data_IF_603264779322
#
_entry.id   IF_603264779322
#
_cell.length_a   1.000
_cell.length_b   1.000
_cell.length_c   1.000
_cell.angle_alpha   90.00
_cell.angle_beta   90.00
_cell.angle_gamma   90.00
#
_symmetry.space_group_name_H-M   'P 1'
#
loop_
_entity.id
_entity.type
_entity.pdbx_description
1 polymer ?
#
# COMPACT_ATOMS: atom_id res chain seq x y z
N UNK A 1 45.85 -13.04 -40.37
CA UNK A 1 45.46 -13.66 -39.17
C UNK A 1 44.25 -12.85 -38.60
N UNK A 2 42.74 -13.37 -39.04
CA UNK A 2 42.02 -12.31 -38.18
C UNK A 2 41.40 -13.10 -37.11
N UNK A 3 41.07 -13.05 -36.30
CA UNK A 3 40.20 -13.71 -35.52
C UNK A 3 39.19 -12.89 -34.76
N UNK A 4 38.33 -13.26 -35.44
CA UNK A 4 36.56 -13.00 -35.18
C UNK A 4 36.48 -13.55 -33.75
N UNK A 5 36.14 -12.74 -32.64
CA UNK A 5 35.29 -13.23 -31.63
C UNK A 5 34.02 -13.15 -31.49
N UNK A 6 33.16 -13.99 -31.10
CA UNK A 6 31.88 -14.41 -31.23
C UNK A 6 31.36 -14.53 -30.02
N UNK A 7 31.13 -12.66 -29.42
CA UNK A 7 30.22 -12.92 -28.29
C UNK A 7 28.75 -13.47 -28.20
N UNK A 8 28.52 -14.78 -26.95
CA UNK A 8 27.22 -15.01 -27.20
C UNK A 8 26.88 -14.28 -26.47
N UNK A 9 25.69 -13.42 -26.64
CA UNK A 9 24.46 -12.60 -25.79
C UNK A 9 23.65 -13.42 -25.23
N UNK A 10 24.21 -13.95 -23.88
CA UNK A 10 23.01 -14.67 -23.11
C UNK A 10 21.65 -14.03 -22.88
N UNK A 11 20.70 -14.62 -23.33
CA UNK A 11 19.16 -13.67 -23.52
C UNK A 11 19.29 -14.97 -21.69
N UNK A 12 18.90 -13.38 -21.14
CA UNK A 12 18.43 -13.56 -20.01
C UNK A 12 16.90 -13.49 -19.08
N UNK A 13 16.11 -15.17 -19.79
CA UNK A 13 15.29 -14.32 -19.74
C UNK A 13 14.38 -14.16 -18.33
N UNK A 14 13.62 -13.42 -17.96
CA UNK A 14 13.07 -12.84 -16.74
C UNK A 14 12.11 -13.77 -16.14
N UNK A 15 12.66 -14.94 -15.54
CA UNK A 15 11.80 -15.52 -14.66
C UNK A 15 11.42 -15.40 -13.58
N UNK A 16 11.09 -14.89 -13.14
CA UNK A 16 11.28 -13.72 -11.66
C UNK A 16 9.56 -13.58 -11.21
N UNK A 17 8.38 -13.59 -12.50
CA UNK A 17 7.13 -13.19 -12.74
C UNK A 17 6.50 -14.27 -12.09
N UNK A 18 6.94 -15.81 -11.66
CA UNK A 18 6.14 -16.89 -11.31
C UNK A 18 6.42 -17.47 -9.91
N UNK A 19 7.27 -16.41 -9.19
CA UNK A 19 7.44 -16.72 -7.48
C UNK A 19 6.70 -17.72 -6.54
N UNK A 20 5.46 -16.56 -6.40
CA UNK A 20 4.44 -16.43 -5.95
C UNK A 20 2.90 -17.32 -6.28
N UNK A 21 2.97 -17.61 -7.51
CA UNK A 21 2.33 -18.51 -8.31
C UNK A 21 2.09 -20.27 -7.70
N UNK A 22 0.95 -20.96 -7.51
CA UNK A 22 0.41 -22.31 -6.81
C UNK A 22 -0.13 -22.12 -7.86
N UNK A 23 0.49 -23.12 -9.21
CA UNK A 23 -0.12 -24.05 -10.29
C UNK A 23 -1.86 -24.97 -9.36
N UNK A 24 -1.23 -25.81 -8.43
CA UNK A 24 -2.45 -26.69 -7.48
C UNK A 24 -3.44 -26.04 -7.43
N UNK A 25 -3.06 -24.65 -6.50
CA UNK A 25 -4.62 -24.07 -5.84
C UNK A 25 -4.96 -22.93 -6.87
N UNK A 26 -4.49 -22.45 -7.84
CA UNK A 26 -4.53 -21.34 -8.71
C UNK A 26 -4.67 -20.11 -7.69
N UNK A 27 -3.67 -19.92 -6.56
CA UNK A 27 -2.84 -19.03 -5.67
C UNK A 27 -2.15 -18.38 -6.03
N UNK A 28 -2.24 -16.79 -6.00
CA UNK A 28 -0.79 -16.05 -5.65
C UNK A 28 -0.87 -15.51 -4.71
N UNK A 29 0.17 -14.99 -3.78
CA UNK A 29 0.43 -14.60 -2.52
C UNK A 29 1.66 -13.39 -2.87
N UNK A 30 1.66 -12.64 -2.37
CA UNK A 30 1.96 -11.42 -2.45
C UNK A 30 2.66 -11.12 -0.96
N UNK A 31 4.36 -11.57 -1.14
CA UNK A 31 4.87 -11.20 0.39
C UNK A 31 4.51 -9.92 0.86
N UNK A 32 5.18 -10.17 2.34
CA UNK A 32 4.77 -8.73 2.80
C UNK A 32 5.95 -7.99 2.35
N UNK A 33 7.38 -8.27 2.17
CA UNK A 33 8.11 -7.32 1.40
C UNK A 33 7.78 -6.59 0.56
N UNK A 34 7.11 -7.75 -0.55
CA UNK A 34 7.04 -6.92 -2.12
C UNK A 34 5.78 -6.15 -1.69
N UNK A 35 4.88 -6.38 -0.75
CA UNK A 35 3.87 -5.22 -0.68
C UNK A 35 4.43 -3.81 0.22
N UNK A 36 5.20 -4.15 1.03
CA UNK A 36 5.96 -2.88 1.80
C UNK A 36 6.44 -2.08 0.82
N UNK A 37 7.21 -3.25 -0.30
CA UNK A 37 7.86 -2.03 -1.41
C UNK A 37 7.11 -1.45 -2.19
N UNK A 38 6.00 -1.84 -2.30
CA UNK A 38 4.86 -1.16 -3.24
C UNK A 38 4.27 0.05 -2.87
N UNK A 39 4.18 -0.28 -1.25
CA UNK A 39 3.16 0.77 -0.57
C UNK A 39 4.25 1.74 -0.77
N UNK A 40 5.83 1.58 0.00
CA UNK A 40 6.64 2.91 0.06
C UNK A 40 6.73 3.70 -0.91
N UNK A 41 6.77 3.01 -2.28
CA UNK A 41 6.85 3.79 -3.59
C UNK A 41 5.35 4.93 -3.71
N UNK A 42 4.96 4.86 -2.93
CA UNK A 42 3.50 5.63 -3.30
C UNK A 42 3.53 6.92 -2.36
N UNK A 43 4.32 6.97 -1.68
CA UNK A 43 4.33 7.90 -0.14
C UNK A 43 5.76 9.17 -0.90
N UNK A 44 5.44 9.65 -0.46
CA UNK A 44 4.95 10.62 0.46
C UNK A 44 3.61 10.99 0.32
N UNK A 45 2.71 10.83 0.65
CA UNK A 45 0.88 11.71 0.42
C UNK A 45 1.10 12.96 0.90
N UNK A 46 -0.02 13.77 0.23
CA UNK A 46 -0.46 14.95 1.27
C UNK A 46 -1.42 15.33 0.48
N UNK A 47 -2.48 15.74 1.13
CA UNK A 47 -3.62 16.83 1.16
C UNK A 47 -4.17 18.06 1.74
N UNK A 48 -4.37 19.15 1.08
CA UNK A 48 -5.24 19.91 1.23
C UNK A 48 -6.47 19.61 1.93
N UNK A 49 -6.84 20.55 3.49
CA UNK A 49 -7.62 20.43 4.21
C UNK A 49 -7.96 21.75 4.54
N UNK A 50 -9.29 21.85 4.33
CA UNK A 50 -9.91 23.11 4.78
C UNK A 50 -9.50 24.39 4.43
N UNK A 51 -8.59 24.63 2.97
CA UNK A 51 -7.72 25.23 2.37
C UNK A 51 -6.43 25.70 3.41
N UNK A 52 -6.72 25.25 4.31
CA UNK A 52 -5.51 25.89 5.30
C UNK A 52 -4.41 25.01 6.12
N UNK A 53 -5.18 23.99 6.06
CA UNK A 53 -4.55 22.77 6.55
C UNK A 53 -3.73 21.74 5.51
N UNK A 54 -2.49 21.74 5.57
CA UNK A 54 -1.64 20.63 4.58
C UNK A 54 -1.59 19.80 5.39
N UNK A 55 -1.88 18.12 5.39
CA UNK A 55 -2.04 17.29 6.13
C UNK A 55 -1.09 15.75 5.30
N UNK A 56 -0.42 15.45 5.64
CA UNK A 56 1.09 14.86 4.59
C UNK A 56 1.04 13.43 5.71
N UNK A 57 1.34 12.36 5.02
CA UNK A 57 2.10 11.00 5.41
C UNK A 57 2.79 10.56 4.74
N UNK A 58 4.27 10.14 5.77
CA UNK A 58 5.39 9.29 4.78
C UNK A 58 5.84 8.54 5.60
N UNK A 59 6.69 7.18 5.51
CA UNK A 59 7.32 6.48 6.02
C UNK A 59 6.46 5.29 6.39
N UNK A 60 5.65 4.99 5.56
CA UNK A 60 4.64 3.69 5.73
C UNK A 60 5.30 2.32 6.43
N UNK A 61 4.63 1.90 7.03
CA UNK A 61 5.03 0.49 7.66
C UNK A 61 3.75 -0.12 7.17
N UNK A 62 3.95 -1.37 6.80
CA UNK A 62 2.70 -1.91 6.65
C UNK A 62 2.35 -3.51 7.43
N UNK A 63 1.27 -3.65 8.16
CA UNK A 63 1.34 -4.54 9.19
C UNK A 63 -0.25 -4.79 8.33
N UNK A 64 -0.37 -6.08 9.22
CA UNK A 64 -0.79 -8.08 8.40
C UNK A 64 -1.91 -8.49 9.47
N UNK A 65 -3.11 -8.26 8.96
CA UNK A 65 -4.04 -8.30 10.47
C UNK A 65 -5.22 -9.83 9.63
N UNK A 66 -4.22 -11.12 10.14
CA UNK A 66 -4.99 -12.31 9.26
C UNK A 66 -6.83 -12.43 10.02
N UNK A 67 -6.45 -12.02 11.28
CA UNK A 67 -7.90 -11.90 12.02
C UNK A 67 -9.00 -11.41 11.33
N UNK A 68 -8.54 -9.83 11.23
CA UNK A 68 -9.38 -9.01 10.98
C UNK A 68 -9.80 -8.86 9.20
N UNK A 69 -8.66 -9.96 8.57
CA UNK A 69 -8.73 -9.87 7.22
C UNK A 69 -8.36 -8.52 6.35
N UNK A 70 -7.64 -7.64 7.13
CA UNK A 70 -7.57 -6.21 7.34
C UNK A 70 -6.11 -6.23 6.86
N UNK A 71 -5.18 -4.86 6.09
CA UNK A 71 -4.34 -4.56 5.71
C UNK A 71 -4.27 -3.17 6.54
N UNK A 72 -2.86 -2.98 7.73
CA UNK A 72 -2.18 -1.82 8.15
C UNK A 72 -1.43 -0.72 7.78
N UNK A 73 -1.78 0.66 7.74
CA UNK A 73 -0.57 1.13 7.66
C UNK A 73 -0.31 2.33 8.65
N UNK A 74 0.80 2.16 9.16
CA UNK A 74 1.06 2.84 10.21
C UNK A 74 2.17 4.20 9.93
N UNK A 75 2.07 5.43 9.62
CA UNK A 75 3.04 6.22 9.14
C UNK A 75 3.44 7.88 9.71
N UNK A 76 4.18 8.21 9.54
CA UNK A 76 4.45 9.83 9.98
C UNK A 76 3.57 10.53 9.91
N UNK A 77 2.60 11.33 9.68
CA UNK A 77 1.95 11.80 10.13
C UNK A 77 2.60 13.54 10.44
N UNK A 78 2.37 14.68 9.15
CA UNK A 78 2.59 16.19 9.28
C UNK A 78 1.42 17.04 9.18
N UNK A 79 1.05 17.79 10.31
CA UNK A 79 -0.16 19.03 10.20
C UNK A 79 0.48 20.24 10.17
N UNK A 80 0.46 20.93 8.79
CA UNK A 80 0.91 22.27 8.53
C UNK A 80 -0.05 23.61 8.33
N UNK A 81 0.10 24.11 9.34
CA UNK A 81 -1.11 25.48 9.20
C UNK A 81 -0.70 26.70 9.56
N UNK A 82 -0.50 27.95 8.80
CA UNK A 82 -0.17 29.18 9.30
C UNK A 82 -1.53 29.80 11.08
N UNK A 83 -2.23 29.20 11.06
CA UNK A 83 -2.94 29.06 12.25
C UNK A 83 -2.73 28.31 13.55
N UNK A 84 -1.55 27.29 13.23
CA UNK A 84 -1.19 26.90 14.70
C UNK A 84 -0.06 27.10 15.11
N UNK A 85 0.21 27.33 16.25
CA UNK A 85 1.16 28.57 17.18
C UNK A 85 2.59 27.47 17.03
N UNK A 86 2.41 26.06 16.92
CA UNK A 86 3.79 24.92 16.73
C UNK A 86 3.47 24.62 15.04
N UNK A 87 3.65 24.44 14.07
CA UNK A 87 3.82 24.14 12.69
C UNK A 87 5.17 24.02 11.82
N UNK A 88 5.33 23.13 11.85
CA UNK A 88 4.21 21.49 11.26
C UNK A 88 4.01 20.82 12.75
N UNK A 89 2.96 20.08 13.27
CA UNK A 89 2.49 19.24 14.22
C UNK A 89 2.96 17.95 13.50
N UNK A 90 4.00 17.32 14.15
CA UNK A 90 3.88 15.58 13.26
C UNK A 90 3.10 14.78 14.71
N UNK A 91 3.02 13.98 13.73
CA UNK A 91 2.61 12.54 14.83
C UNK A 91 2.66 10.72 14.18
N UNK A 92 2.26 9.90 14.59
CA UNK A 92 1.63 8.98 14.04
C UNK A 92 0.33 8.44 14.07
N UNK A 93 -0.08 8.09 13.42
CA UNK A 93 -1.47 7.29 12.81
C UNK A 93 -1.40 6.24 11.85
N UNK A 94 -1.75 5.31 12.95
CA UNK A 94 -2.19 3.61 12.34
C UNK A 94 -3.88 3.84 11.71
N UNK A 95 -3.62 3.01 10.64
CA UNK A 95 -5.23 3.06 10.06
C UNK A 95 -5.43 1.48 9.53
N UNK A 96 -6.04 1.26 9.69
CA UNK A 96 -6.31 -0.23 9.05
C UNK A 96 -7.38 -0.41 7.48
N UNK A 97 -7.43 -1.03 6.98
CA UNK A 97 -8.05 -0.98 5.69
C UNK A 97 -8.63 -2.28 5.25
N UNK A 98 -9.87 -2.40 4.09
CA UNK A 98 -10.35 -4.09 3.92
C UNK A 98 -9.20 -3.64 2.21
N UNK A 99 -9.47 -5.06 1.80
CA UNK A 99 -8.96 -4.71 0.74
C UNK A 99 -9.76 -5.22 -0.82
N UNK A 100 -9.54 -4.15 -1.67
CA UNK A 100 -10.05 -4.22 -2.88
C UNK A 100 -9.74 -4.59 -4.08
N UNK A 101 -10.11 -5.92 -4.69
CA UNK A 101 -9.41 -5.58 -6.56
C UNK A 101 -10.47 -5.26 -7.31
N UNK A 102 -9.67 -4.09 -8.06
CA UNK A 102 -10.00 -3.24 -9.35
C UNK A 102 -9.30 -4.12 -10.31
N UNK A 103 -10.47 -4.29 -10.95
CA UNK A 103 -10.24 -5.33 -12.47
C UNK A 103 -9.85 -4.08 -13.31
N UNK A 104 -10.55 -3.20 -13.83
CA UNK A 104 -10.44 -2.53 -14.87
C UNK A 104 -8.78 -1.77 -14.81
N UNK A 105 -8.62 -1.74 -13.42
CA UNK A 105 -6.63 -1.71 -13.45
C UNK A 105 -5.62 -2.22 -12.83
N UNK A 106 -6.28 -3.66 -12.91
CA UNK A 106 -5.68 -4.73 -11.93
C UNK A 106 -4.77 -4.56 -11.18
N UNK A 107 -5.56 -4.08 -9.83
CA UNK A 107 -5.05 -3.15 -9.29
C UNK A 107 -5.47 -3.71 -7.57
N UNK A 108 -4.49 -4.29 -6.15
CA UNK A 108 -5.40 -4.25 -5.37
C UNK A 108 -5.21 -2.68 -4.34
N UNK A 109 -6.26 -2.91 -3.78
CA UNK A 109 -6.86 -1.31 -3.71
C UNK A 109 -6.72 -1.66 -2.04
N UNK A 110 -6.67 -0.43 -1.16
CA UNK A 110 -6.76 -0.30 0.45
C UNK A 110 -8.31 0.21 0.18
N UNK A 111 -9.35 -0.42 1.02
CA UNK A 111 -10.39 0.19 0.61
C UNK A 111 -11.50 0.01 1.88
N UNK A 112 -12.08 1.16 2.72
CA UNK A 112 -12.65 1.34 3.77
C UNK A 112 -11.92 1.55 5.10
N UNK A 113 -11.25 2.65 4.73
CA UNK A 113 -9.46 2.52 6.00
C UNK A 113 -10.32 3.28 6.92
N UNK A 114 -10.07 2.90 8.16
CA UNK A 114 -10.28 2.96 9.81
C UNK A 114 -9.40 4.02 10.42
N UNK A 115 -8.81 5.38 10.88
CA UNK A 115 -8.19 5.13 11.63
C UNK A 115 -7.82 4.89 13.48
N UNK A 116 -7.72 3.95 13.76
CA UNK A 116 -7.00 2.95 14.58
C UNK A 116 -6.66 3.79 15.43
N UNK A 117 -5.68 4.24 15.62
CA UNK A 117 -4.79 5.44 16.39
C UNK A 117 -4.18 6.14 15.76
N UNK A 118 -4.20 7.54 16.49
CA UNK A 118 -3.56 8.85 16.18
C UNK A 118 -2.92 9.83 17.51
N UNK A 119 -1.61 9.34 17.18
CA UNK A 119 -0.87 10.66 18.64
C UNK A 119 -0.37 11.67 17.68
N UNK A 120 -0.49 12.68 18.62
CA UNK A 120 0.60 14.03 18.21
C UNK A 120 1.59 14.51 18.95
N UNK A 121 2.22 14.95 18.54
CA UNK A 121 3.49 15.69 19.35
C UNK A 121 3.75 17.23 19.60
N UNK A 122 3.90 17.70 20.70
CA UNK A 122 3.81 19.26 20.92
C UNK A 122 2.84 19.84 21.06
N UNK A 123 1.42 18.91 20.99
CA UNK A 123 0.27 19.97 20.93
C UNK A 123 -0.34 19.55 22.79
N UNK A 124 -1.32 20.08 23.01
CA UNK A 124 -2.44 19.18 24.24
C UNK A 124 -3.63 20.24 24.22
N UNK A 125 -4.51 19.80 24.92
CA UNK A 125 -5.52 19.97 25.09
C UNK A 125 -6.78 20.22 24.29
N UNK A 126 -7.48 21.29 23.80
CA UNK A 126 -8.56 20.93 23.08
C UNK A 126 -8.28 21.17 21.28
N UNK A 127 -7.08 21.74 21.38
CA UNK A 127 -6.47 21.62 20.32
C UNK A 127 -5.93 20.54 19.61
N UNK A 128 -5.41 19.52 19.88
CA UNK A 128 -4.89 18.23 20.11
C UNK A 128 -5.57 17.31 19.58
N UNK A 129 -6.87 17.35 20.31
CA UNK A 129 -8.23 16.80 20.30
C UNK A 129 -8.75 16.88 18.68
N UNK A 130 -8.41 18.32 18.54
CA UNK A 130 -9.38 18.77 17.30
C UNK A 130 -8.59 18.15 16.01
N UNK A 131 -7.18 18.44 16.16
CA UNK A 131 -5.91 18.14 15.12
C UNK A 131 -6.01 16.37 14.66
N UNK A 132 -6.33 15.98 16.12
CA UNK A 132 -6.03 14.53 16.37
C UNK A 132 -7.73 14.08 15.23
N UNK A 133 -8.58 14.24 15.26
CA UNK A 133 -10.40 13.88 15.17
C UNK A 133 -9.62 14.76 13.00
N UNK A 134 -9.20 15.91 12.78
CA UNK A 134 -9.56 16.31 11.54
C UNK A 134 -8.05 15.11 10.71
N UNK A 135 -7.28 15.27 11.42
CA UNK A 135 -5.94 14.27 10.92
C UNK A 135 -6.38 12.61 10.93
N UNK A 136 -6.75 12.37 11.84
CA UNK A 136 -7.80 10.39 11.31
C UNK A 136 -8.71 11.01 10.34
N UNK A 137 -9.42 11.88 10.04
CA UNK A 137 -10.06 11.80 8.49
C UNK A 137 -9.41 11.99 7.53
N UNK A 138 -8.51 12.71 7.45
CA UNK A 138 -7.98 13.09 6.25
C UNK A 138 -6.81 12.07 6.22
N UNK A 139 -6.36 11.22 6.74
CA UNK A 139 -5.37 9.93 6.37
C UNK A 139 -6.40 9.35 6.28
N UNK A 140 -7.47 8.97 6.47
CA UNK A 140 -8.16 7.68 6.12
C UNK A 140 -8.74 8.15 4.74
N UNK A 141 -8.88 9.31 4.48
CA UNK A 141 -9.21 9.98 2.74
C UNK A 141 -8.04 9.72 1.99
N UNK A 142 -6.97 10.00 2.57
CA UNK A 142 -5.60 10.01 1.32
C UNK A 142 -5.18 8.69 1.38
N UNK A 143 -5.61 7.17 2.54
CA UNK A 143 -5.38 5.92 2.32
C UNK A 143 -6.80 4.90 1.39
N UNK A 144 -7.45 5.53 1.24
CA UNK A 144 -8.29 5.39 0.36
C UNK A 144 -8.42 5.30 -0.90
N UNK A 145 -8.67 3.83 -1.33
CA UNK A 145 -8.26 3.27 -2.99
C UNK A 145 -6.64 3.50 -3.17
N UNK A 146 -5.50 3.84 -2.17
CA UNK A 146 -4.26 3.43 -2.11
C UNK A 146 -4.12 2.05 -2.96
N UNK A 147 -3.08 1.94 -4.11
CA UNK A 147 -2.89 0.89 -4.86
C UNK A 147 -1.36 0.03 -3.38
N UNK A 148 -1.77 -1.11 -3.22
CA UNK A 148 -0.94 -2.11 -2.53
C UNK A 148 -0.19 -2.87 -3.54
N UNK A 149 -0.64 -3.67 -4.38
CA UNK A 149 0.13 -3.91 -5.52
C UNK A 149 -0.73 -4.00 -6.91
N UNK A 150 -0.32 -4.12 -7.68
CA UNK A 150 -0.54 -3.99 -9.44
C UNK A 150 -0.31 -5.37 -9.80
N UNK A 151 -1.13 -6.01 -11.04
CA UNK A 151 -0.92 -7.31 -11.44
C UNK A 151 -0.47 -6.72 -12.70
N UNK A 152 0.59 -7.55 -13.49
CA UNK A 152 0.32 -7.37 -15.30
C UNK A 152 -0.46 -8.24 -15.96
N UNK A 153 -0.54 -8.27 -16.98
CA UNK A 153 -1.78 -8.79 -17.77
C UNK A 153 -1.30 -10.45 -17.54
N UNK A 154 0.16 -10.77 -18.02
CA UNK A 154 1.38 -11.83 -17.43
C UNK A 154 1.13 -12.26 -16.41
N UNK A 155 1.22 -11.99 -15.68
CA UNK A 155 0.72 -12.60 -14.12
C UNK A 155 -0.38 -12.84 -13.74
N UNK A 156 -1.65 -12.61 -14.64
CA UNK A 156 -2.07 -13.00 -14.67
C UNK A 156 -2.96 -14.41 -15.78
N UNK A 157 -1.90 -14.34 -16.31
CA UNK A 157 -2.11 -15.47 -17.52
C UNK A 157 -1.46 -16.53 -17.48
N UNK A 158 -1.83 -18.08 -17.57
CA UNK A 158 -1.18 -19.18 -17.10
C UNK A 158 -1.79 -19.99 -18.31
N UNK A 159 -0.31 -20.35 -19.21
CA UNK A 159 -0.58 -20.81 -20.73
C UNK A 159 -1.46 -19.89 -21.12
N UNK A 160 -2.49 -20.36 -21.66
CA UNK A 160 -3.72 -19.82 -23.01
C UNK A 160 -4.86 -19.00 -21.84
N UNK A 161 -4.73 -19.41 -20.73
CA UNK A 161 -5.77 -18.95 -19.86
C UNK A 161 -5.72 -17.82 -18.58
N UNK A 162 -6.17 -16.30 -19.44
CA UNK A 162 -6.40 -15.33 -18.28
C UNK A 162 -7.01 -15.55 -17.30
N UNK A 163 -6.59 -15.12 -15.81
CA UNK A 163 -7.36 -15.48 -14.40
C UNK A 163 -7.88 -14.07 -14.34
N UNK A 164 -9.13 -14.03 -13.30
CA UNK A 164 -9.32 -13.09 -13.25
C UNK A 164 -9.39 -13.20 -11.15
N UNK A 165 -8.76 -12.09 -10.60
CA UNK A 165 -8.74 -12.35 -8.85
C UNK A 165 -10.33 -12.13 -8.35
N UNK A 166 -10.04 -13.24 -7.59
CA UNK A 166 -11.13 -13.90 -6.65
C UNK A 166 -11.22 -13.30 -5.16
N UNK A 167 -11.29 -13.70 -4.10
CA UNK A 167 -11.13 -14.16 -2.90
C UNK A 167 -10.08 -13.52 -2.72
N UNK A 168 -9.63 -12.76 -1.67
CA UNK A 168 -8.20 -12.21 -1.14
C UNK A 168 -8.29 -12.27 0.20
N UNK A 169 -7.29 -12.97 1.18
CA UNK A 169 -7.08 -13.24 2.23
C UNK A 169 -5.82 -12.96 2.86
N UNK A 170 -6.12 -11.62 4.28
CA UNK A 170 -4.77 -11.58 4.30
C UNK A 170 -4.36 -12.37 5.87
N UNK A 171 -2.80 -12.96 5.27
CA UNK A 171 -2.03 -13.87 6.16
C UNK A 171 -1.35 -13.26 6.92
N UNK A 172 -0.71 -13.52 7.93
CA UNK A 172 0.85 -12.79 8.81
C UNK A 172 1.48 -12.66 8.03
N UNK A 173 2.18 -13.27 7.20
CA UNK A 173 3.32 -13.30 6.29
C UNK A 173 3.17 -12.41 4.72
N UNK A 174 1.60 -12.59 4.48
CA UNK A 174 1.42 -12.00 2.90
C UNK A 174 -0.29 -11.83 3.04
N UNK A 175 -0.35 -11.57 1.36
CA UNK A 175 -1.94 -11.17 0.98
C UNK A 175 -1.37 -12.55 -0.19
N UNK A 176 -2.63 -13.30 0.39
CA UNK A 176 -3.38 -14.55 -0.41
C UNK A 176 -4.22 -13.96 -1.56
N UNK A 177 -4.58 -14.25 -2.83
CA UNK A 177 -5.44 -13.94 -3.97
C UNK A 177 -5.99 -15.40 -4.44
N UNK A 178 -6.85 -15.70 -4.52
CA UNK A 178 -7.81 -16.75 -5.44
C UNK A 178 -8.03 -16.29 -6.92
N UNK A 179 -7.02 -16.76 -7.79
CA UNK A 179 -7.49 -16.89 -9.29
C UNK A 179 -8.98 -17.73 -9.72
N UNK A 180 -9.67 -17.21 -10.61
CA UNK A 180 -10.67 -17.64 -11.05
C UNK A 180 -10.54 -17.83 -12.53
#
# INVERSE_FOLDING_TARGET
MLRALLGAAALQSPLSALAGFNFFTSEYTATRDELQTQIAKRFPVAERYAEIFMVGLRDPQLGLDARGNRAAITATLTIASPLLATSPVHGVVSVSSALRYDAATRALRLDQPKAERLELQGVEGRDAERLQKMGAVVAQELLQGQVLRSFTADELTVGRKTYEIGDITVQDDGIKVQLK
#
